data_IF_040629911795
#
_entry.id   IF_040629911795
#
_cell.length_a   1.000
_cell.length_b   1.000
_cell.length_c   1.000
_cell.angle_alpha   90.00
_cell.angle_beta   90.00
_cell.angle_gamma   90.00
#
_symmetry.space_group_name_H-M   'P 1'
#
loop_
_entity.id
_entity.type
_entity.pdbx_description
1 polymer ?
#
# COMPACT_ATOMS: atom_id res chain seq x y z
N UNK A 1 3.89 -27.25 37.29
CA UNK A 1 3.42 -25.55 37.54
C UNK A 1 3.42 -24.29 36.87
N UNK A 2 2.27 -24.28 36.02
CA UNK A 2 1.96 -23.40 34.77
C UNK A 2 1.74 -22.22 35.55
N UNK A 3 2.73 -21.28 35.23
CA UNK A 3 2.61 -19.84 35.44
C UNK A 3 1.68 -18.86 34.43
N UNK A 4 0.45 -18.83 34.67
CA UNK A 4 -0.11 -17.80 33.99
C UNK A 4 -0.30 -16.52 34.47
N UNK A 5 0.27 -16.26 33.02
CA UNK A 5 0.13 -14.69 33.71
C UNK A 5 -0.97 -13.99 32.96
N UNK A 6 -1.81 -13.72 34.22
CA UNK A 6 -3.01 -12.93 34.43
C UNK A 6 -3.00 -11.14 33.81
N UNK A 7 -3.15 -10.79 32.89
CA UNK A 7 -2.82 -9.58 32.59
C UNK A 7 -4.16 -8.77 33.08
N UNK A 8 -3.91 -8.00 33.91
CA UNK A 8 -4.94 -6.65 34.64
C UNK A 8 -4.86 -5.85 33.99
N UNK A 9 -5.83 -5.42 33.57
CA UNK A 9 -6.04 -3.55 32.95
C UNK A 9 -6.74 -2.99 34.27
N UNK A 10 -6.26 -2.08 34.73
CA UNK A 10 -6.95 -1.21 35.66
C UNK A 10 -8.30 -0.74 35.05
N UNK A 11 -8.90 -0.63 36.04
CA UNK A 11 -10.28 -0.04 35.58
C UNK A 11 -9.87 1.47 36.62
N UNK A 12 -9.48 2.65 35.59
CA UNK A 12 -9.66 3.83 36.82
C UNK A 12 -11.02 4.65 35.91
N UNK A 13 -11.51 5.39 36.27
CA UNK A 13 -12.57 5.44 35.97
C UNK A 13 -12.20 7.46 35.53
N UNK A 14 -11.86 7.10 33.88
CA UNK A 14 -11.65 8.25 33.11
C UNK A 14 -13.00 8.84 32.90
N UNK A 15 -13.87 9.98 33.13
CA UNK A 15 -14.75 10.57 32.77
C UNK A 15 -14.29 11.13 31.37
N UNK A 16 -14.01 11.11 30.93
CA UNK A 16 -14.09 11.83 29.29
C UNK A 16 -15.30 11.18 28.35
N UNK A 17 -16.38 11.98 28.54
CA UNK A 17 -17.50 11.84 26.98
C UNK A 17 -17.26 12.15 25.72
N UNK A 18 -15.88 10.76 25.59
CA UNK A 18 -15.89 10.60 23.91
C UNK A 18 -16.91 9.11 23.75
N UNK A 19 -17.71 9.89 22.92
CA UNK A 19 -18.48 8.71 22.74
C UNK A 19 -17.81 7.25 21.88
N UNK A 20 -17.70 6.20 22.57
CA UNK A 20 -17.27 4.67 22.00
C UNK A 20 -17.20 4.88 20.39
N UNK A 21 -16.67 5.22 19.73
CA UNK A 21 -16.52 4.90 18.50
C UNK A 21 -17.27 3.84 17.62
N UNK A 22 -18.39 4.00 17.28
CA UNK A 22 -18.95 2.63 16.00
C UNK A 22 -17.64 2.15 15.47
N UNK A 23 -17.70 1.25 16.28
CA UNK A 23 -16.76 -0.10 15.66
C UNK A 23 -17.58 -0.23 14.33
N UNK A 24 -16.53 -0.08 13.39
CA UNK A 24 -17.13 -0.59 11.90
C UNK A 24 -17.23 -2.40 11.60
N UNK A 25 -18.38 -2.88 11.37
CA UNK A 25 -18.37 -4.56 11.53
C UNK A 25 -18.91 -4.54 9.33
N UNK A 26 -19.02 -3.50 8.99
CA UNK A 26 -19.08 -3.48 7.43
C UNK A 26 -17.86 -2.52 6.73
N UNK A 27 -18.15 -3.14 5.17
CA UNK A 27 -16.78 -2.74 4.45
C UNK A 27 -17.78 -1.81 2.86
N UNK A 28 -17.42 -0.99 2.46
CA UNK A 28 -18.40 -0.88 0.96
C UNK A 28 -17.46 -0.57 0.08
N UNK A 29 -17.24 -1.65 -0.38
CA UNK A 29 -17.06 -2.16 -1.70
C UNK A 29 -17.42 -2.12 -2.93
N UNK A 30 -17.97 -0.91 -3.51
CA UNK A 30 -18.09 -0.75 -4.74
C UNK A 30 -17.78 0.23 -5.91
N UNK A 31 -18.33 0.30 -7.12
CA UNK A 31 -17.96 0.80 -7.95
C UNK A 31 -18.32 1.80 -8.41
N UNK A 32 -19.32 2.69 -7.92
CA UNK A 32 -20.50 3.43 -8.36
C UNK A 32 -19.43 4.72 -8.14
N UNK A 33 -18.51 4.88 -7.10
CA UNK A 33 -17.52 6.13 -7.80
C UNK A 33 -16.71 6.25 -8.52
N UNK A 34 -16.48 5.08 -9.61
CA UNK A 34 -15.86 4.95 -11.11
C UNK A 34 -15.95 5.34 -11.89
N UNK A 35 -16.14 6.37 -12.53
CA UNK A 35 -16.82 6.86 -13.70
C UNK A 35 -16.55 5.80 -14.76
N UNK A 36 -17.34 6.08 -16.04
CA UNK A 36 -17.74 5.55 -16.77
C UNK A 36 -16.66 5.43 -18.13
N UNK A 37 -15.80 6.51 -18.16
CA UNK A 37 -14.84 6.48 -19.10
C UNK A 37 -13.78 5.81 -18.65
N UNK A 38 -13.52 5.70 -16.91
CA UNK A 38 -12.47 5.05 -16.07
C UNK A 38 -12.34 3.36 -16.32
N UNK A 39 -13.80 2.93 -16.74
CA UNK A 39 -14.27 1.80 -16.54
C UNK A 39 -13.91 1.28 -17.55
N UNK A 40 -14.40 2.23 -18.69
CA UNK A 40 -14.50 1.92 -20.44
C UNK A 40 -12.71 1.74 -20.74
N UNK A 41 -11.78 3.19 -20.01
CA UNK A 41 -10.38 2.88 -20.19
C UNK A 41 -9.48 1.69 -19.78
N UNK A 42 -10.20 1.22 -18.67
CA UNK A 42 -9.06 0.20 -17.44
C UNK A 42 -10.41 -1.27 -17.09
N UNK A 43 -10.10 -1.76 -18.27
CA UNK A 43 -10.70 -2.78 -18.31
C UNK A 43 -10.16 -3.92 -16.72
N UNK A 44 -9.30 -3.59 -16.34
CA UNK A 44 -8.47 -4.64 -15.26
C UNK A 44 -9.34 -3.71 -14.24
N UNK A 45 -9.99 -3.31 -14.08
CA UNK A 45 -10.97 -2.46 -12.57
C UNK A 45 -11.80 -3.79 -12.13
N UNK A 46 -12.29 -4.56 -12.92
CA UNK A 46 -12.88 -5.84 -12.19
C UNK A 46 -12.25 -6.29 -11.70
N UNK A 47 -10.75 -6.84 -11.96
CA UNK A 47 -9.89 -8.02 -10.91
C UNK A 47 -9.21 -6.54 -9.56
N UNK A 48 -9.35 -5.84 -10.11
CA UNK A 48 -9.60 -4.91 -8.10
C UNK A 48 -10.61 -5.23 -7.47
N UNK A 49 -11.83 -4.79 -8.09
CA UNK A 49 -13.14 -5.08 -7.43
C UNK A 49 -12.87 -6.53 -7.26
N UNK A 50 -12.92 -7.27 -7.30
CA UNK A 50 -12.76 -9.24 -7.49
C UNK A 50 -11.47 -9.07 -5.93
N UNK A 51 -10.29 -8.75 -6.14
CA UNK A 51 -9.39 -8.24 -5.03
C UNK A 51 -9.66 -7.94 -3.60
N UNK A 52 -10.80 -6.41 -3.61
CA UNK A 52 -11.02 -6.01 -2.59
C UNK A 52 -12.41 -6.71 -1.93
N UNK A 53 -13.21 -7.18 -2.83
CA UNK A 53 -14.77 -7.98 -2.13
C UNK A 53 -13.60 -9.61 -1.90
N UNK A 54 -12.99 -10.06 -2.36
CA UNK A 54 -12.66 -11.46 -1.80
C UNK A 54 -11.78 -11.06 -0.22
N UNK A 55 -10.66 -9.80 -0.32
CA UNK A 55 -10.24 -9.20 0.88
C UNK A 55 -11.63 -9.08 2.29
N UNK A 56 -12.65 -8.20 1.77
CA UNK A 56 -13.56 -7.93 2.57
C UNK A 56 -14.27 -9.42 3.05
N UNK A 57 -14.80 -10.12 2.46
CA UNK A 57 -15.25 -11.40 2.51
C UNK A 57 -14.53 -11.90 4.09
N UNK A 58 -13.09 -11.95 3.91
CA UNK A 58 -12.17 -12.53 4.44
C UNK A 58 -12.02 -11.74 6.02
N UNK A 59 -12.21 -10.88 5.76
CA UNK A 59 -11.69 -9.73 7.14
C UNK A 59 -13.06 -9.93 7.41
N UNK A 60 -14.45 -9.61 6.90
CA UNK A 60 -16.06 -9.83 7.41
C UNK A 60 -16.26 -11.30 8.54
N UNK A 61 -15.62 -12.75 7.76
CA UNK A 61 -15.74 -13.91 8.36
C UNK A 61 -15.08 -14.54 9.26
N UNK A 62 -14.20 -13.92 9.40
CA UNK A 62 -12.87 -13.86 10.44
C UNK A 62 -13.07 -13.91 11.82
N UNK A 63 -13.57 -15.17 12.23
CA UNK A 63 -14.10 -14.80 13.87
C UNK A 63 -12.74 -14.53 14.90
N UNK A 64 -11.30 -14.82 14.50
CA UNK A 64 -10.57 -14.35 15.46
C UNK A 64 -9.97 -12.69 15.23
N UNK A 65 -10.80 -11.40 14.66
CA UNK A 65 -10.40 -10.36 14.82
C UNK A 65 -10.57 -9.77 16.18
N UNK A 66 -10.02 -9.21 16.94
CA UNK A 66 -10.98 -8.23 17.37
C UNK A 66 -12.13 -7.16 17.34
N UNK A 67 -13.03 -6.44 18.12
CA UNK A 67 -13.98 -5.22 16.85
C UNK A 67 -13.34 -4.36 16.66
N UNK A 68 -11.79 -4.34 17.56
CA UNK A 68 -10.87 -3.11 16.53
C UNK A 68 -10.24 -3.14 15.26
N UNK A 69 -9.35 -4.69 15.76
CA UNK A 69 -8.69 -5.27 14.03
C UNK A 69 -9.58 -5.10 12.91
N UNK A 70 -11.02 -6.13 13.53
CA UNK A 70 -11.85 -5.59 12.36
C UNK A 70 -12.06 -3.91 11.64
N UNK A 71 -12.65 -3.06 12.41
CA UNK A 71 -12.24 -2.18 12.02
C UNK A 71 -11.32 -1.09 11.09
N UNK A 72 -10.24 -1.38 11.45
CA UNK A 72 -8.86 -1.09 11.50
C UNK A 72 -8.62 -1.46 9.63
N UNK A 73 -9.52 -2.85 9.55
CA UNK A 73 -9.28 -3.21 8.16
C UNK A 73 -10.23 -3.27 7.06
N UNK A 74 -11.25 -2.52 7.61
CA UNK A 74 -12.34 -2.17 6.79
C UNK A 74 -11.83 -0.69 6.41
N UNK A 75 -11.52 0.06 7.34
CA UNK A 75 -11.28 0.94 7.11
C UNK A 75 -10.03 1.56 6.13
N UNK A 76 -8.84 0.18 6.11
CA UNK A 76 -8.10 0.97 5.07
C UNK A 76 -8.10 -0.16 3.79
N UNK A 77 -9.30 -1.21 3.84
CA UNK A 77 -9.50 -1.51 2.49
C UNK A 77 -10.76 -0.64 1.98
N UNK A 78 -11.37 0.37 2.75
CA UNK A 78 -12.42 1.26 1.71
C UNK A 78 -11.25 2.50 1.33
N UNK A 79 -10.44 3.40 2.40
CA UNK A 79 -9.44 3.86 2.05
C UNK A 79 -8.54 3.62 0.90
N UNK A 80 -8.10 2.26 0.41
CA UNK A 80 -7.24 2.08 -0.20
C UNK A 80 -7.89 1.83 -1.83
N UNK A 81 -9.04 1.40 -1.94
CA UNK A 81 -10.32 1.27 -3.24
C UNK A 81 -10.43 2.67 -3.25
N UNK A 82 -10.64 3.26 -2.63
CA UNK A 82 -11.28 5.22 -3.02
C UNK A 82 -9.53 5.85 -3.61
N UNK A 83 -8.52 5.16 -2.88
CA UNK A 83 -7.02 5.99 -3.86
C UNK A 83 -7.15 5.18 -5.40
N UNK A 84 -7.27 4.08 -5.50
CA UNK A 84 -7.45 3.67 -6.48
C UNK A 84 -8.58 4.26 -7.52
N UNK A 85 -9.54 4.30 -7.41
CA UNK A 85 -10.75 4.90 -7.71
C UNK A 85 -10.50 6.42 -8.25
N UNK A 86 -9.64 6.91 -7.49
CA UNK A 86 -9.22 8.77 -7.49
C UNK A 86 -8.09 8.51 -7.99
N UNK A 87 -7.52 7.61 -8.47
CA UNK A 87 -6.45 7.82 -9.61
C UNK A 87 -6.54 7.18 -10.91
N UNK A 88 -7.56 6.19 -10.89
CA UNK A 88 -8.02 5.81 -12.49
C UNK A 88 -9.18 6.89 -12.86
N UNK A 89 -10.33 7.78 -12.24
CA UNK A 89 -10.86 8.70 -12.43
C UNK A 89 -9.88 10.02 -12.86
N UNK A 90 -8.76 10.19 -12.08
CA UNK A 90 -8.08 11.18 -12.77
C UNK A 90 -7.24 11.11 -13.98
N UNK A 91 -6.97 9.83 -13.99
CA UNK A 91 -5.73 9.70 -15.00
C UNK A 91 -6.89 9.50 -16.58
N UNK A 92 -8.20 9.15 -16.57
CA UNK A 92 -9.27 8.51 -17.69
C UNK A 92 -9.72 10.70 -17.72
N UNK A 93 -9.68 11.34 -16.88
CA UNK A 93 -10.18 12.88 -16.95
C UNK A 93 -9.18 13.41 -17.86
N UNK A 94 -7.69 13.23 -17.96
CA UNK A 94 -6.58 13.82 -18.40
C UNK A 94 -5.64 12.86 -19.38
N UNK A 95 -6.70 12.37 -20.14
CA UNK A 95 -5.71 11.31 -21.32
C UNK A 95 -4.33 12.46 -22.26
N UNK A 96 -4.28 13.73 -22.03
CA UNK A 96 -3.50 14.07 -22.74
C UNK A 96 -2.09 13.59 -22.03
N UNK A 97 -2.60 13.06 -20.56
CA UNK A 97 -1.09 12.09 -19.95
C UNK A 97 -0.47 11.22 -20.50
N UNK A 98 -1.53 10.45 -21.35
CA UNK A 98 -1.24 9.55 -22.38
C UNK A 98 -0.08 9.86 -23.43
N UNK A 99 -0.18 10.99 -24.18
CA UNK A 99 0.49 11.28 -25.14
C UNK A 99 2.03 11.39 -24.87
N UNK A 100 2.21 11.84 -23.97
CA UNK A 100 3.72 11.91 -23.07
C UNK A 100 4.95 11.12 -23.14
N UNK A 101 3.65 9.55 -22.40
CA UNK A 101 4.04 8.27 -21.77
C UNK A 101 4.60 7.43 -22.93
N UNK A 102 5.80 8.05 -23.36
CA UNK A 102 6.56 6.66 -23.96
C UNK A 102 6.44 5.48 -23.01
N UNK A 103 7.84 4.80 -23.79
CA UNK A 103 8.34 3.58 -22.55
C UNK A 103 8.34 4.24 -21.13
N UNK A 104 8.04 3.91 -20.09
CA UNK A 104 8.47 4.23 -18.56
C UNK A 104 10.27 4.09 -18.69
N UNK A 105 10.87 5.28 -18.12
CA UNK A 105 12.22 5.16 -18.29
C UNK A 105 12.61 3.74 -17.34
N UNK A 106 14.17 3.85 -17.86
CA UNK A 106 15.21 2.13 -16.98
C UNK A 106 14.42 2.15 -15.70
N UNK A 107 14.13 0.98 -14.93
CA UNK A 107 13.23 1.01 -13.50
C UNK A 107 14.11 -0.24 -12.96
N UNK A 108 14.67 0.00 -11.98
CA UNK A 108 15.27 -0.60 -10.74
C UNK A 108 14.24 -1.17 -9.54
N UNK A 109 14.35 -2.29 -9.38
CA UNK A 109 12.99 -3.13 -8.63
C UNK A 109 14.12 -3.70 -7.44
N UNK A 110 13.70 -3.53 -6.39
CA UNK A 110 14.92 -3.71 -5.14
C UNK A 110 13.70 -4.90 -4.83
N UNK A 111 14.19 -5.93 -4.69
CA UNK A 111 13.33 -7.24 -4.22
C UNK A 111 14.13 -8.19 -3.15
N UNK A 112 13.36 -9.33 -3.05
CA UNK A 112 13.92 -9.99 -1.36
C UNK A 112 12.46 -9.87 -0.33
N UNK A 113 13.59 -10.37 0.62
CA UNK A 113 12.36 -10.61 1.75
C UNK A 113 12.63 -9.22 2.58
N UNK A 114 11.76 -8.68 4.05
CA UNK A 114 11.70 -7.96 4.51
C UNK A 114 12.86 -8.27 5.79
N UNK A 115 13.59 -7.50 5.74
CA UNK A 115 14.85 -7.62 6.86
C UNK A 115 16.16 -8.22 6.44
N UNK A 116 16.20 -7.36 5.29
CA UNK A 116 17.15 -7.46 4.63
C UNK A 116 18.72 -6.21 4.05
N UNK A 117 17.92 -5.57 5.08
CA UNK A 117 18.73 -4.01 4.44
C UNK A 117 17.88 -3.33 3.34
N UNK A 118 17.19 -3.68 2.56
CA UNK A 118 16.41 -2.95 1.74
C UNK A 118 16.35 -1.30 1.92
N UNK A 119 15.67 -0.82 3.54
CA UNK A 119 15.32 0.26 3.27
C UNK A 119 15.96 1.16 3.13
N UNK A 120 17.58 0.61 4.02
CA UNK A 120 19.12 1.80 3.51
C UNK A 120 18.94 1.54 2.50
N UNK A 121 19.36 0.40 1.49
CA UNK A 121 19.69 0.61 0.29
C UNK A 121 18.50 1.67 -0.55
N UNK A 122 17.79 1.54 -0.07
CA UNK A 122 16.45 2.01 -1.44
C UNK A 122 17.01 3.30 -1.16
N UNK A 123 16.77 4.06 0.30
CA UNK A 123 17.57 5.74 0.70
C UNK A 123 18.61 6.09 0.19
N UNK A 124 19.40 4.78 0.12
CA UNK A 124 20.83 5.21 -0.31
C UNK A 124 20.59 5.25 -1.67
N UNK A 125 19.75 5.29 -2.54
CA UNK A 125 19.54 5.02 -4.05
C UNK A 125 18.77 6.01 -4.58
N UNK A 126 17.82 6.94 -3.65
CA UNK A 126 16.87 7.53 -3.93
C UNK A 126 17.61 8.77 -4.09
N UNK A 127 18.73 8.99 -3.11
CA UNK A 127 19.54 10.15 -3.32
C UNK A 127 20.35 10.11 -3.99
N UNK A 128 20.63 9.80 -5.54
CA UNK A 128 20.40 10.24 -6.85
C UNK A 128 19.93 11.30 -7.24
N UNK A 129 19.91 12.52 -7.72
CA UNK A 129 19.04 13.06 -8.39
C UNK A 129 18.64 13.14 -9.83
N UNK A 130 19.02 12.37 -10.12
CA UNK A 130 18.84 11.69 -11.83
C UNK A 130 18.31 10.73 -11.68
N UNK A 131 17.03 9.84 -10.22
CA UNK A 131 16.57 9.36 -9.89
C UNK A 131 15.06 9.80 -9.79
N UNK A 132 14.14 9.47 -9.45
CA UNK A 132 13.06 8.60 -8.77
C UNK A 132 12.68 8.08 -8.37
N UNK A 133 12.17 8.01 -7.15
CA UNK A 133 11.57 7.04 -6.11
C UNK A 133 10.42 7.71 -5.62
N UNK A 134 9.48 6.70 -5.23
CA UNK A 134 7.80 7.35 -4.90
C UNK A 134 8.14 8.09 -3.61
N UNK A 135 7.32 9.09 -3.04
CA UNK A 135 7.40 9.84 -1.66
C UNK A 135 6.29 9.18 -1.02
N UNK A 136 6.22 9.11 0.12
CA UNK A 136 4.94 9.05 0.95
C UNK A 136 3.71 9.89 0.41
N UNK A 137 3.73 10.70 0.50
CA UNK A 137 3.14 11.97 0.13
C UNK A 137 1.95 11.36 -1.58
N UNK A 138 2.99 10.86 -2.69
CA UNK A 138 2.58 10.27 -3.79
C UNK A 138 1.46 9.29 -3.92
N UNK A 139 1.81 8.21 -2.48
CA UNK A 139 1.48 7.07 -2.39
C UNK A 139 0.08 7.23 -1.73
N UNK A 140 -0.22 7.69 -0.80
CA UNK A 140 -1.08 7.58 0.09
C UNK A 140 -1.88 8.95 -0.36
N UNK A 141 -1.56 9.78 -1.01
CA UNK A 141 -2.71 11.11 -1.33
C UNK A 141 -2.09 11.68 -2.94
N UNK A 142 -2.36 10.01 -3.32
CA UNK A 142 -2.08 10.19 -4.99
C UNK A 142 -2.96 11.47 -6.06
N UNK A 143 -3.86 12.07 -5.52
CA UNK A 143 -4.16 13.01 -6.73
C UNK A 143 -4.63 14.76 -6.26
N UNK A 144 -4.52 15.50 -6.97
CA UNK A 144 -3.58 15.51 -8.10
C UNK A 144 -2.09 15.13 -7.88
N UNK A 145 -1.25 14.33 -8.96
CA UNK A 145 -0.05 14.29 -8.67
C UNK A 145 1.02 15.76 -8.47
N UNK A 146 1.99 15.37 -7.76
CA UNK A 146 2.81 16.90 -7.28
C UNK A 146 3.99 16.57 -7.98
N UNK A 147 4.81 17.88 -8.88
CA UNK A 147 6.06 17.36 -8.68
C UNK A 147 6.61 17.47 -7.33
N UNK A 148 7.92 16.96 -7.52
CA UNK A 148 8.98 17.17 -6.10
C UNK A 148 9.47 18.70 -5.94
N UNK A 149 9.54 19.46 -6.86
CA UNK A 149 9.63 20.84 -6.96
C UNK A 149 8.60 21.67 -6.58
N UNK A 150 7.30 21.11 -6.42
CA UNK A 150 6.23 21.97 -5.79
C UNK A 150 6.20 21.78 -3.96
N UNK A 151 7.60 22.47 -3.38
CA UNK A 151 7.43 22.11 -2.05
C UNK A 151 6.75 22.57 -1.12
N UNK A 152 5.56 23.61 -1.64
CA UNK A 152 4.49 24.28 -1.05
C UNK A 152 3.36 22.95 -1.11
N UNK A 153 3.30 23.13 -2.10
CA UNK A 153 2.39 21.86 -2.45
C UNK A 153 2.55 19.85 -1.48
N UNK A 154 3.72 19.98 -1.38
CA UNK A 154 4.51 18.86 -0.61
C UNK A 154 3.97 18.91 0.91
N UNK A 155 4.66 19.95 1.19
CA UNK A 155 4.52 19.99 2.97
C UNK A 155 3.08 20.14 3.03
N UNK A 156 2.18 20.65 2.25
CA UNK A 156 0.76 21.19 2.90
C UNK A 156 -0.20 19.05 2.66
N UNK A 157 0.48 18.23 1.84
CA UNK A 157 0.36 17.57 1.64
C UNK A 157 1.29 16.42 2.40
N UNK A 158 1.98 16.61 2.80
CA UNK A 158 2.84 15.76 4.36
C UNK A 158 1.62 16.27 5.92
N UNK A 159 1.13 17.37 5.74
CA UNK A 159 0.21 17.23 6.85
C UNK A 159 -1.07 16.82 6.61
N UNK A 160 -1.85 16.57 5.34
CA UNK A 160 -3.21 15.72 5.22
C UNK A 160 -2.68 14.17 5.54
N UNK A 161 -1.59 13.77 5.03
CA UNK A 161 -0.89 12.49 5.02
C UNK A 161 -1.25 11.95 6.53
N UNK A 162 -0.20 13.23 7.35
CA UNK A 162 -0.05 13.03 9.27
C UNK A 162 -1.57 12.91 10.02
N UNK A 163 -2.31 13.66 9.54
CA UNK A 163 -3.87 13.39 10.08
C UNK A 163 -4.64 11.93 9.92
N UNK A 164 -4.25 11.37 8.84
CA UNK A 164 -4.45 9.78 8.96
C UNK A 164 -4.12 8.89 10.21
N UNK A 165 -3.10 9.29 10.37
CA UNK A 165 -2.23 8.43 11.71
C UNK A 165 -3.65 8.76 13.32
N UNK A 166 -4.17 9.72 13.48
CA UNK A 166 -4.63 10.56 14.35
C UNK A 166 -6.19 9.46 14.83
N UNK A 167 -6.49 8.55 13.95
CA UNK A 167 -7.11 7.23 14.10
C UNK A 167 -6.67 6.46 14.83
N UNK A 168 -5.32 6.57 15.06
CA UNK A 168 -4.63 5.27 16.17
C UNK A 168 -4.79 5.93 17.51
N UNK A 169 -4.23 7.63 17.52
CA UNK A 169 -4.26 7.91 18.89
C UNK A 169 -5.82 7.61 19.43
N UNK A 170 -7.11 8.03 18.11
CA UNK A 170 -8.26 8.07 18.96
C UNK A 170 -8.70 6.79 19.54
N UNK A 171 -8.13 5.68 18.83
CA UNK A 171 -8.26 4.24 19.34
C UNK A 171 -7.68 3.62 20.85
N UNK A 172 -7.03 4.71 20.90
CA UNK A 172 -5.90 4.52 22.17
C UNK A 172 -4.55 3.93 21.60
N UNK A 173 -4.08 3.80 20.69
CA UNK A 173 -3.05 3.16 19.97
C UNK A 173 -1.78 3.77 19.78
N UNK A 174 -1.34 4.82 20.53
CA UNK A 174 -0.71 5.84 20.77
C UNK A 174 0.56 4.88 20.52
N UNK A 175 1.19 3.93 20.85
CA UNK A 175 2.67 3.23 20.74
C UNK A 175 2.76 2.59 19.24
N UNK A 176 1.76 2.14 18.68
CA UNK A 176 2.04 1.46 17.89
C UNK A 176 1.90 2.52 16.52
N UNK A 177 1.41 3.59 16.93
CA UNK A 177 1.25 5.37 16.17
C UNK A 177 2.68 5.71 15.19
N UNK A 178 3.64 5.73 17.02
CA UNK A 178 4.89 6.24 16.85
C UNK A 178 5.86 5.07 15.92
N UNK A 179 5.33 3.97 16.69
CA UNK A 179 6.36 2.59 15.28
C UNK A 179 6.06 2.77 14.76
N UNK A 180 4.64 2.81 14.03
CA UNK A 180 4.13 3.06 12.26
C UNK A 180 5.11 4.12 11.78
N UNK A 181 5.08 5.55 12.72
CA UNK A 181 5.77 6.52 11.80
C UNK A 181 7.13 6.62 12.15
N UNK A 182 7.88 6.01 12.83
CA UNK A 182 9.22 5.60 12.88
C UNK A 182 9.64 5.08 11.41
N UNK A 183 8.39 3.73 11.12
CA UNK A 183 9.44 3.08 9.74
C UNK A 183 8.69 3.57 8.63
N UNK A 184 7.70 4.23 8.50
CA UNK A 184 6.97 4.98 7.15
C UNK A 184 6.88 6.28 7.69
N UNK A 185 7.83 7.24 7.42
CA UNK A 185 7.82 8.67 7.97
C UNK A 185 7.32 9.19 6.47
N UNK A 186 5.94 10.35 6.54
CA UNK A 186 5.04 10.90 5.68
C UNK A 186 5.50 11.45 4.92
N UNK A 187 6.97 12.27 5.34
CA UNK A 187 7.60 12.95 4.32
C UNK A 187 8.70 12.50 3.74
N UNK A 188 8.52 10.63 3.43
CA UNK A 188 10.02 10.26 3.08
C UNK A 188 9.68 9.44 1.57
N UNK A 189 11.24 8.85 1.37
CA UNK A 189 10.80 8.31 0.82
C UNK A 189 10.29 7.02 0.83
N UNK A 190 9.01 6.02 -0.36
CA UNK A 190 8.18 5.05 0.72
C UNK A 190 8.66 3.97 -0.55
N UNK A 191 7.80 2.58 0.18
CA UNK A 191 7.62 1.53 -0.70
C UNK A 191 6.39 1.37 -1.61
N UNK A 192 6.94 1.38 -3.21
CA UNK A 192 5.90 1.05 -4.03
C UNK A 192 4.95 -0.30 -3.31
N UNK A 193 5.17 -0.95 -2.38
CA UNK A 193 4.25 -1.92 -1.76
C UNK A 193 2.51 -1.17 -1.19
N UNK A 194 2.42 -0.04 -1.44
CA UNK A 194 1.24 0.59 -0.82
C UNK A 194 0.72 1.07 -2.17
N UNK A 195 0.90 0.79 -3.62
CA UNK A 195 0.26 0.97 -4.94
C UNK A 195 -0.50 -0.57 -4.93
N UNK A 196 0.12 -1.45 -4.77
CA UNK A 196 -0.20 -2.84 -4.29
C UNK A 196 -1.13 -3.29 -3.55
N UNK A 197 -1.08 -2.26 -2.20
CA UNK A 197 -2.61 -2.03 -1.48
C UNK A 197 -3.71 -1.14 -1.82
N UNK A 198 -3.39 -0.43 -3.19
CA UNK A 198 -4.44 0.66 -3.95
C UNK A 198 -5.47 -0.49 -4.58
N UNK A 199 -4.74 -1.75 -5.06
CA UNK A 199 -5.64 -2.59 -5.70
C UNK A 199 -5.77 -4.28 -4.94
N UNK A 200 -5.86 -3.74 -3.87
CA UNK A 200 -5.91 -5.34 -2.97
C UNK A 200 -5.05 -5.82 -2.74
N UNK A 201 -4.13 -6.02 -3.02
CA UNK A 201 -2.77 -6.89 -2.91
C UNK A 201 -2.00 -6.76 -1.52
N UNK A 202 -2.67 -7.22 -0.95
CA UNK A 202 -1.71 -6.66 0.89
C UNK A 202 -1.63 -8.09 1.03
N UNK A 203 0.12 -8.13 1.65
CA UNK A 203 0.64 -9.34 2.40
C UNK A 203 0.07 -9.76 3.86
N UNK A 204 0.32 -8.48 4.41
CA UNK A 204 0.23 -8.66 5.78
C UNK A 204 -1.42 -8.97 5.81
N UNK A 205 -2.50 -8.19 5.37
CA UNK A 205 -4.18 -8.60 5.58
C UNK A 205 -4.07 -9.89 5.32
N UNK A 206 -3.85 -10.55 3.97
CA UNK A 206 -3.93 -12.04 3.86
C UNK A 206 -3.40 -13.16 4.66
N UNK A 207 -2.27 -12.63 5.10
CA UNK A 207 -1.43 -13.37 6.50
C UNK A 207 -2.53 -13.50 7.19
N UNK A 208 -2.93 -12.16 8.12
CA UNK A 208 -3.64 -11.64 8.98
C UNK A 208 -5.12 -12.43 9.17
N UNK A 209 -6.26 -11.97 8.03
CA UNK A 209 -7.21 -12.57 7.87
C UNK A 209 -7.56 -13.57 7.48
N UNK A 210 -6.70 -14.38 6.84
CA UNK A 210 -6.99 -16.15 6.66
C UNK A 210 -7.22 -17.10 7.68
N UNK A 211 -7.65 -16.86 8.59
CA UNK A 211 -7.12 -18.33 9.84
C UNK A 211 -8.01 -19.57 9.22
N UNK A 212 -8.47 -19.87 8.04
CA UNK A 212 -8.96 -21.39 7.64
C UNK A 212 -8.13 -21.86 6.01
N UNK A 213 -7.30 -20.31 5.77
CA UNK A 213 -6.05 -20.79 4.36
C UNK A 213 -6.85 -21.98 2.86
N UNK A 214 -7.75 -21.07 2.48
CA UNK A 214 -7.65 -21.61 1.24
C UNK A 214 -7.74 -20.44 -0.06
N UNK A 215 -9.37 -20.02 -0.29
CA UNK A 215 -9.46 -19.24 -1.11
C UNK A 215 -8.22 -18.19 -1.26
N UNK A 216 -8.44 -16.64 -0.05
CA UNK A 216 -7.62 -15.96 -0.16
C UNK A 216 -5.82 -16.11 -0.55
N UNK A 217 -5.51 -16.95 0.39
CA UNK A 217 -4.09 -17.37 0.62
C UNK A 217 -3.93 -18.03 -0.81
N UNK A 218 -4.92 -18.94 -1.47
CA UNK A 218 -4.29 -19.50 -3.21
C UNK A 218 -4.33 -18.54 -3.91
N UNK A 219 -5.40 -17.50 -3.98
CA UNK A 219 -5.53 -16.24 -4.81
C UNK A 219 -4.26 -15.20 -4.93
N UNK A 220 -3.88 -15.24 -3.75
CA UNK A 220 -2.86 -14.04 -3.72
C UNK A 220 -1.77 -14.72 -4.14
N UNK A 221 -1.07 -16.34 -4.08
CA UNK A 221 -0.16 -16.96 -4.45
C UNK A 221 0.15 -17.40 -5.50
N UNK A 222 -1.26 -17.54 -6.10
CA UNK A 222 -1.39 -17.16 -7.86
C UNK A 222 -0.73 -16.73 -8.43
N UNK A 223 0.77 -16.36 -9.12
CA UNK A 223 1.49 -15.24 -9.98
C UNK A 223 0.46 -14.94 -11.51
N UNK A 224 -0.43 -16.04 -12.02
CA UNK A 224 -0.66 -15.81 -13.23
C UNK A 224 -2.12 -14.98 -13.16
N UNK A 225 -2.60 -14.34 -12.17
CA UNK A 225 -3.98 -13.75 -11.60
C UNK A 225 -3.56 -12.26 -11.17
N UNK A 226 -1.88 -11.91 -11.40
CA UNK A 226 -1.76 -10.54 -11.41
C UNK A 226 -1.46 -9.18 -11.53
N UNK A 227 -2.04 -9.20 -13.43
CA UNK A 227 -1.79 -8.55 -14.26
C UNK A 227 -2.25 -7.43 -14.28
N UNK A 228 -3.22 -6.91 -13.39
CA UNK A 228 -4.11 -5.86 -13.26
C UNK A 228 -3.26 -5.45 -12.07
N UNK A 229 -2.37 -5.80 -11.25
CA UNK A 229 -1.90 -5.23 -10.26
C UNK A 229 -0.49 -3.99 -10.52
N UNK A 230 0.52 -4.93 -11.68
CA UNK A 230 1.10 -4.16 -12.65
C UNK A 230 0.71 -3.34 -13.69
N UNK A 231 -0.50 -3.45 -14.57
CA UNK A 231 -1.11 -2.46 -15.05
C UNK A 231 -1.78 -1.26 -14.32
N UNK A 232 -2.33 -1.35 -13.52
CA UNK A 232 -2.60 -0.16 -12.49
C UNK A 232 -0.84 0.51 -12.08
N UNK A 233 -0.21 -0.22 -11.44
CA UNK A 233 1.18 0.21 -10.88
C UNK A 233 1.77 1.06 -11.98
N UNK A 234 1.83 1.11 -13.42
CA UNK A 234 2.43 1.38 -14.86
C UNK A 234 1.40 2.29 -14.69
N UNK A 235 0.40 2.55 -15.08
CA UNK A 235 -0.84 3.69 -14.81
C UNK A 235 -0.35 4.49 -13.78
N UNK A 236 0.05 4.35 -12.60
CA UNK A 236 0.23 5.31 -11.50
C UNK A 236 1.71 5.81 -11.42
N UNK A 237 2.42 5.07 -12.07
CA UNK A 237 4.23 5.78 -12.39
C UNK A 237 4.01 6.64 -14.10
N UNK A 238 3.21 6.35 -14.91
CA UNK A 238 3.11 7.29 -15.89
C UNK A 238 2.24 9.01 -15.45
N UNK A 239 1.36 8.34 -14.73
CA UNK A 239 0.36 9.74 -13.83
C UNK A 239 1.69 10.28 -13.40
N UNK A 240 2.63 9.96 -12.44
CA UNK A 240 3.79 10.33 -12.27
C UNK A 240 4.60 11.84 -12.89
N UNK A 241 4.79 10.76 -14.00
CA UNK A 241 6.02 10.90 -14.93
C UNK A 241 5.68 12.23 -15.45
N UNK A 242 4.08 12.79 -15.40
CA UNK A 242 3.69 13.83 -16.52
C UNK A 242 3.74 14.89 -15.49
N UNK A 243 4.32 15.23 -14.56
CA UNK A 243 4.50 15.79 -13.50
C UNK A 243 5.82 16.43 -12.87
N UNK A 244 6.54 15.21 -13.10
CA UNK A 244 8.02 14.97 -12.30
C UNK A 244 8.68 13.83 -13.35
N UNK A 245 9.10 13.52 -14.11
CA UNK A 245 9.60 12.46 -14.87
C UNK A 245 10.63 12.37 -14.41
N UNK A 246 11.36 10.88 -14.32
CA UNK A 246 13.08 10.99 -13.67
C UNK A 246 13.85 11.06 -15.07
N UNK A 247 15.42 11.76 -14.80
CA UNK A 247 16.09 12.45 -15.72
C UNK A 247 16.70 10.78 -15.87
N UNK A 248 17.04 9.83 -15.76
CA UNK A 248 17.60 8.85 -15.50
C UNK A 248 16.54 7.37 -15.23
N UNK A 249 16.44 6.94 -14.49
CA UNK A 249 15.78 5.68 -14.07
C UNK A 249 14.43 6.15 -12.69
N UNK A 250 13.72 4.78 -12.86
CA UNK A 250 12.71 4.59 -11.45
C UNK A 250 13.75 3.90 -10.05
N UNK A 251 13.51 4.05 -9.02
CA UNK A 251 13.86 3.58 -8.20
C UNK A 251 13.06 2.72 -7.00
N UNK A 252 12.55 1.87 -7.11
CA UNK A 252 11.08 1.08 -6.54
C UNK A 252 11.43 -0.08 -5.79
N UNK A 253 10.93 -0.61 -4.28
CA UNK A 253 11.04 -1.65 -3.56
C UNK A 253 9.67 -1.77 -3.07
N UNK A 254 9.70 -3.43 -3.30
CA UNK A 254 8.25 -3.68 -2.72
C UNK A 254 9.13 -5.42 -2.24
N UNK A 255 8.82 -5.88 -1.34
CA UNK A 255 8.47 -7.01 -0.86
C UNK A 255 7.49 -8.33 -1.97
N UNK A 256 6.55 -7.26 -2.50
CA UNK A 256 5.75 -8.29 -3.32
C UNK A 256 6.29 -8.60 -4.68
N UNK A 257 7.03 -8.04 -5.02
CA UNK A 257 7.80 -8.03 -6.27
C UNK A 257 8.35 -9.58 -6.61
N UNK A 258 9.51 -10.09 -4.97
CA UNK A 258 9.75 -11.50 -5.22
C UNK A 258 8.69 -12.35 -5.43
N UNK A 259 7.20 -12.18 -5.24
CA UNK A 259 6.11 -13.44 -5.05
C UNK A 259 5.53 -13.27 -6.42
N UNK A 260 6.04 -12.19 -7.29
CA UNK A 260 5.68 -11.88 -8.67
C UNK A 260 6.10 -11.32 -10.03
N UNK A 261 7.44 -12.18 -10.06
CA UNK A 261 8.68 -11.63 -10.99
C UNK A 261 8.80 -11.94 -12.46
N UNK A 262 7.77 -12.89 -12.95
CA UNK A 262 7.26 -12.89 -14.39
C UNK A 262 6.10 -12.47 -14.29
N UNK A 263 5.32 -11.93 -13.64
CA UNK A 263 3.79 -11.07 -13.83
C UNK A 263 5.20 -9.63 -14.26
N UNK A 264 5.76 -9.09 -13.03
CA UNK A 264 6.32 -8.13 -13.28
C UNK A 264 7.44 -7.99 -14.58
N UNK A 265 8.16 -9.21 -14.92
CA UNK A 265 8.95 -9.01 -16.41
C UNK A 265 8.32 -9.06 -17.60
N UNK A 266 7.06 -9.31 -17.29
CA UNK A 266 5.61 -8.89 -18.93
C UNK A 266 5.33 -8.02 -18.83
N UNK A 267 5.49 -6.67 -18.05
CA UNK A 267 4.84 -5.36 -17.84
C UNK A 267 5.75 -4.92 -17.75
N UNK A 268 7.42 -5.43 -17.12
CA UNK A 268 8.47 -4.77 -17.60
C UNK A 268 10.24 -5.31 -18.03
N UNK A 269 9.33 -5.45 -19.17
CA UNK A 269 10.62 -6.29 -20.01
C UNK A 269 12.00 -6.13 -19.60
N UNK A 270 12.18 -4.78 -19.79
CA UNK A 270 13.62 -4.14 -19.02
C UNK A 270 14.21 -3.94 -17.93
N UNK A 271 13.64 -4.78 -16.79
CA UNK A 271 13.47 -4.27 -15.44
C UNK A 271 15.17 -4.93 -15.00
N UNK A 272 15.66 -4.03 -14.46
CA UNK A 272 16.80 -4.03 -13.80
C UNK A 272 16.65 -4.82 -12.05
N UNK A 273 16.88 -6.01 -11.13
CA UNK A 273 16.47 -6.22 -10.26
C UNK A 273 17.54 -6.48 -9.29
N UNK A 274 17.70 -5.35 -8.13
CA UNK A 274 18.49 -5.57 -6.85
C UNK A 274 18.09 -6.26 -5.82
N UNK A 275 18.70 -7.94 -5.28
CA UNK A 275 18.09 -8.75 -4.44
C UNK A 275 19.05 -8.58 -3.33
N UNK A 276 18.28 -8.09 -2.10
CA UNK A 276 19.30 -8.26 -0.94
C UNK A 276 18.61 -10.05 -0.65
N UNK A 277 19.89 -10.15 0.39
CA UNK A 277 19.95 -11.42 0.55
C UNK A 277 20.66 -11.00 2.27
N UNK A 278 19.92 -12.04 3.01
CA UNK A 278 20.41 -12.23 4.38
C UNK A 278 19.69 -13.73 4.90
N UNK A 279 20.62 -14.36 5.86
CA UNK A 279 20.70 -15.86 6.44
C UNK A 279 19.21 -16.05 7.00
N UNK A 280 17.98 -16.45 6.32
CA UNK A 280 16.82 -17.34 6.69
C UNK A 280 16.47 -17.32 8.48
N UNK A 281 17.57 -17.77 8.89
CA UNK A 281 17.19 -17.99 10.36
C UNK A 281 17.55 -16.50 11.09
N UNK A 282 18.37 -15.45 10.87
CA UNK A 282 18.04 -14.58 11.22
C UNK A 282 17.15 -13.66 10.73
N UNK A 283 16.75 -13.64 9.42
CA UNK A 283 15.33 -13.14 8.75
C UNK A 283 14.27 -13.77 9.34
N UNK A 284 13.74 -14.60 9.40
CA UNK A 284 12.10 -14.80 10.04
C UNK A 284 12.19 -14.58 11.73
N UNK A 285 12.94 -14.53 12.73
CA UNK A 285 12.57 -13.99 13.79
C UNK A 285 12.23 -12.89 13.97
N UNK A 286 13.26 -11.80 13.08
CA UNK A 286 13.60 -10.70 12.99
C UNK A 286 11.94 -9.88 11.96
N UNK A 287 11.19 -10.94 11.52
CA UNK A 287 10.02 -10.56 10.84
C UNK A 287 8.52 -10.83 11.71
N UNK A 288 9.14 -11.64 12.57
CA UNK A 288 8.19 -12.03 13.27
C UNK A 288 7.82 -11.62 14.40
N UNK A 289 8.46 -10.74 15.00
CA UNK A 289 8.95 -9.65 16.11
C UNK A 289 8.22 -8.01 15.53
#
# INVERSE_FOLDING_TARGET
MENSIQWHIPTENVNNSVASPILRAEVNINDDDLSQEAKAQFGYHTEILHAFRLNARNVLANDGLSPIGRHLFCINLEKDYMNCKRVLNYVAKNMQLKRTAGLLPPTFFICGLPRTGSTLLFNLLACDPLCRAPLATDLFYPVPPLARSDTTGQAQRIIEVSKSSEIFRAVGLNDYERQLLASHPRYAHEEDLFLFYHVGISLFNTLLTSPDNTELLEWFFNDTNKNFAYEYHKTFLQMLNNVDTPRSHWILKSPIHTFFLDTLLRHYPSASFIMTHRRLDEVLPSYAR
#
